data_IF_002507246888
#
_entry.id   IF_002507246888
#
_cell.length_a   1.000
_cell.length_b   1.000
_cell.length_c   1.000
_cell.angle_alpha   90.00
_cell.angle_beta   90.00
_cell.angle_gamma   90.00
#
_symmetry.space_group_name_H-M   'P 1'
#
loop_
_entity.id
_entity.type
_entity.pdbx_description
1 polymer ?
#
# COMPACT_ATOMS: atom_id res chain seq x y z
N UNK A 1 -11.54 -2.59 -12.81
CA UNK A 1 -10.37 -2.23 -13.71
C UNK A 1 -11.08 -2.68 -15.59
N UNK A 2 -10.95 -0.86 -16.02
CA UNK A 2 -11.27 -1.26 -17.57
C UNK A 2 -9.75 -0.88 -18.45
N UNK A 3 -9.89 -1.65 -19.75
CA UNK A 3 -8.82 -1.38 -20.44
C UNK A 3 -9.63 -0.09 -22.13
N UNK A 4 -8.93 0.77 -22.07
CA UNK A 4 -9.56 1.30 -23.20
C UNK A 4 -8.24 1.32 -24.16
N UNK A 5 -8.09 1.21 -25.54
CA UNK A 5 -7.19 1.30 -26.85
C UNK A 5 -7.08 -0.09 -27.81
N UNK A 6 -6.42 0.58 -28.88
CA UNK A 6 -6.44 -0.60 -30.05
C UNK A 6 -4.93 -0.69 -30.50
N UNK A 7 -4.32 -1.56 -29.87
CA UNK A 7 -2.70 -1.12 -30.48
C UNK A 7 -2.47 -1.30 -31.80
N UNK A 8 -3.30 -1.89 -32.50
CA UNK A 8 -3.26 -2.16 -34.57
C UNK A 8 -3.16 -0.84 -35.01
N UNK A 9 -4.25 0.26 -34.73
CA UNK A 9 -4.69 1.74 -34.91
C UNK A 9 -3.50 2.56 -34.33
N UNK A 10 -3.55 2.74 -32.82
CA UNK A 10 -2.90 3.34 -32.21
C UNK A 10 -2.09 3.00 -30.70
N UNK A 11 -0.81 2.51 -30.88
CA UNK A 11 -0.09 1.76 -29.96
C UNK A 11 -0.21 2.71 -28.90
N UNK A 12 -0.53 2.38 -28.20
CA UNK A 12 -1.74 3.12 -26.50
C UNK A 12 -2.79 2.23 -26.00
N UNK A 13 -2.72 2.16 -24.90
CA UNK A 13 -3.53 1.86 -23.55
C UNK A 13 -4.00 2.27 -22.79
N UNK A 14 -5.06 2.87 -22.63
CA UNK A 14 -5.27 3.28 -21.32
C UNK A 14 -5.78 1.94 -20.28
N UNK A 15 -5.08 2.46 -19.25
CA UNK A 15 -6.28 1.69 -18.17
C UNK A 15 -7.04 2.32 -16.93
N UNK A 16 -8.09 2.52 -15.91
CA UNK A 16 -8.41 3.17 -15.26
C UNK A 16 -9.25 1.84 -14.33
N UNK A 17 -9.05 2.46 -13.21
CA UNK A 17 -10.40 1.44 -12.42
C UNK A 17 -10.17 2.21 -10.62
N UNK A 18 -11.03 1.76 -10.33
CA UNK A 18 -11.42 2.21 -8.30
C UNK A 18 -11.10 0.62 -7.87
N UNK A 19 -10.21 0.71 -6.89
CA UNK A 19 -10.05 -0.54 -5.87
C UNK A 19 -11.14 0.24 -4.37
N UNK A 20 -11.94 -0.91 -4.17
CA UNK A 20 -12.29 -0.43 -2.74
C UNK A 20 -12.32 -1.77 -2.32
N UNK A 21 -12.17 -2.02 -0.38
CA UNK A 21 -11.81 -2.29 0.28
C UNK A 21 -12.79 -1.78 1.40
N UNK A 22 -13.40 -2.48 2.45
CA UNK A 22 -14.12 -2.52 3.62
C UNK A 22 -13.38 -3.43 4.64
N UNK A 23 -13.62 -3.14 5.84
CA UNK A 23 -13.52 -3.65 7.07
C UNK A 23 -14.66 -3.38 8.37
N UNK A 24 -15.42 -4.35 8.48
CA UNK A 24 -16.60 -4.05 9.03
C UNK A 24 -17.21 -4.78 10.46
N UNK A 25 -17.87 -4.68 11.39
CA UNK A 25 -18.29 -5.90 11.88
C UNK A 25 -17.00 -6.35 13.14
N UNK A 26 -17.32 -7.19 14.20
CA UNK A 26 -16.46 -7.37 15.37
C UNK A 26 -16.52 -6.62 16.34
N UNK A 27 -15.44 -7.11 17.34
CA UNK A 27 -15.92 -6.28 18.52
C UNK A 27 -14.50 -5.94 19.05
N UNK A 28 -14.29 -4.71 19.15
CA UNK A 28 -13.19 -3.80 20.25
C UNK A 28 -12.86 -4.15 21.48
N UNK A 29 -11.46 -4.63 21.54
CA UNK A 29 -11.10 -4.81 22.75
C UNK A 29 -10.16 -4.02 23.18
N UNK A 30 -9.87 -3.34 24.85
CA UNK A 30 -8.96 -3.09 25.17
C UNK A 30 -8.39 -3.82 26.27
N UNK A 31 -6.76 -3.95 26.25
CA UNK A 31 -5.80 -4.92 27.21
C UNK A 31 -5.45 -4.05 28.08
N UNK A 32 -5.95 -4.07 29.34
CA UNK A 32 -5.37 -3.75 30.38
C UNK A 32 -3.73 -4.03 31.09
N UNK A 33 -3.08 -3.45 31.80
CA UNK A 33 -1.79 -3.75 31.88
C UNK A 33 -1.44 -4.82 33.12
N UNK A 34 -2.66 -5.76 33.71
CA UNK A 34 -3.04 -6.33 34.22
C UNK A 34 -2.87 -8.23 33.63
N UNK A 35 -3.25 -7.57 32.27
CA UNK A 35 -3.76 -8.68 31.17
C UNK A 35 -4.95 -9.07 31.08
N UNK A 36 -5.82 -8.81 31.36
CA UNK A 36 -7.39 -8.71 31.34
C UNK A 36 -7.67 -8.18 30.39
N UNK A 37 -8.83 -8.63 29.46
CA UNK A 37 -9.24 -7.61 28.16
C UNK A 37 -10.84 -6.77 28.90
N UNK A 38 -10.94 -6.16 28.08
CA UNK A 38 -12.50 -5.42 28.38
C UNK A 38 -12.62 -5.11 26.56
N UNK A 39 -14.23 -5.39 26.32
CA UNK A 39 -15.07 -5.10 25.22
C UNK A 39 -15.40 -3.82 25.27
N UNK A 40 -14.61 -2.87 24.83
CA UNK A 40 -14.87 -1.53 24.54
C UNK A 40 -16.63 -0.89 23.23
N UNK A 41 -16.19 -1.56 22.24
CA UNK A 41 -16.96 -1.68 21.01
C UNK A 41 -17.56 -2.94 21.04
N UNK A 42 -18.99 -3.08 20.44
CA UNK A 42 -19.47 -4.10 19.18
C UNK A 42 -20.15 -3.58 17.82
N UNK A 43 -19.64 -3.83 17.39
CA UNK A 43 -19.17 -3.54 15.84
C UNK A 43 -21.29 -4.27 15.37
N UNK A 44 -21.43 -3.25 14.24
CA UNK A 44 -22.86 -3.91 13.29
C UNK A 44 -22.49 -4.91 12.64
N UNK A 45 -23.21 -6.25 12.95
CA UNK A 45 -22.23 -7.77 11.93
C UNK A 45 -23.74 -8.30 11.40
N UNK A 46 -25.10 -7.51 11.70
CA UNK A 46 -26.50 -7.91 10.93
C UNK A 46 -25.88 -8.38 9.29
N UNK A 47 -27.03 -8.56 8.41
CA UNK A 47 -27.30 -8.29 6.98
C UNK A 47 -26.92 -7.07 6.36
N UNK A 48 -28.02 -5.67 7.14
CA UNK A 48 -27.76 -4.91 7.14
C UNK A 48 -26.35 -3.58 6.94
N UNK A 49 -25.23 -4.17 7.97
CA UNK A 49 -24.15 -4.12 8.09
C UNK A 49 -22.70 -4.76 6.79
N UNK A 50 -23.66 -5.75 6.34
CA UNK A 50 -22.95 -6.83 5.16
C UNK A 50 -23.61 -5.54 3.60
N UNK A 51 -24.75 -4.95 3.65
CA UNK A 51 -24.92 -4.23 2.72
C UNK A 51 -24.14 -2.95 2.81
N UNK A 52 -24.34 -2.07 4.21
CA UNK A 52 -23.60 -0.92 4.31
C UNK A 52 -22.33 -0.91 4.03
N UNK A 53 -21.35 -2.26 4.35
CA UNK A 53 -20.04 -2.34 4.22
C UNK A 53 -19.80 -2.58 1.87
N UNK A 54 -20.87 -3.19 1.82
CA UNK A 54 -20.92 -3.45 0.08
C UNK A 54 -20.88 -2.00 -0.59
N UNK A 55 -22.22 -1.18 -0.27
CA UNK A 55 -22.59 0.11 -0.66
C UNK A 55 -22.32 1.20 0.40
N UNK A 56 -21.42 2.20 -0.29
CA UNK A 56 -20.96 2.63 1.84
C UNK A 56 -21.90 3.84 1.72
N UNK A 57 -22.45 3.15 2.81
CA UNK A 57 -23.55 3.90 3.69
C UNK A 57 -23.46 4.58 5.30
N UNK A 58 -23.55 5.46 5.68
CA UNK A 58 -24.04 5.48 7.15
C UNK A 58 -24.30 4.74 8.01
N UNK A 59 -23.43 4.74 9.33
CA UNK A 59 -23.52 4.62 10.92
C UNK A 59 -25.11 4.55 10.98
N UNK A 60 -25.60 3.59 11.99
CA UNK A 60 -26.79 3.94 12.38
C UNK A 60 -26.63 4.38 14.05
N UNK A 61 -27.35 4.53 14.87
CA UNK A 61 -27.68 4.92 16.23
C UNK A 61 -26.75 4.17 17.17
N UNK A 62 -26.93 2.29 16.50
CA UNK A 62 -25.58 1.71 16.73
C UNK A 62 -24.37 1.41 16.80
N UNK A 63 -23.78 2.72 15.87
CA UNK A 63 -22.56 2.84 15.49
C UNK A 63 -21.96 3.51 16.24
N UNK A 64 -20.41 3.76 16.49
CA UNK A 64 -19.88 4.75 17.27
C UNK A 64 -20.04 5.93 16.35
N UNK A 65 -19.87 7.23 16.84
CA UNK A 65 -20.68 8.92 16.42
C UNK A 65 -19.85 8.95 15.33
N UNK A 66 -18.67 8.68 15.20
CA UNK A 66 -18.20 9.12 14.00
C UNK A 66 -18.70 8.53 12.97
N UNK A 67 -18.65 7.42 12.97
CA UNK A 67 -19.75 6.33 11.77
C UNK A 67 -20.94 6.98 11.81
N UNK A 68 -21.70 7.38 12.63
CA UNK A 68 -23.14 7.57 12.15
C UNK A 68 -23.31 8.97 10.85
N UNK A 69 -22.00 9.90 11.23
CA UNK A 69 -21.78 11.19 10.17
C UNK A 69 -21.17 10.95 9.29
N UNK A 70 -20.25 9.72 9.22
CA UNK A 70 -19.45 8.79 7.98
C UNK A 70 -19.96 7.63 7.53
N UNK A 71 -19.00 6.87 6.89
CA UNK A 71 -19.03 5.36 6.22
C UNK A 71 -19.26 4.07 7.32
N UNK A 72 -20.48 3.36 7.65
CA UNK A 72 -20.13 2.60 8.53
C UNK A 72 -19.11 1.37 8.17
N UNK A 73 -17.85 1.11 9.25
CA UNK A 73 -16.97 0.80 8.84
C UNK A 73 -15.68 1.66 8.54
N UNK A 74 -14.16 0.60 8.22
CA UNK A 74 -13.15 1.16 7.82
C UNK A 74 -13.11 0.94 6.43
N UNK A 75 -13.36 1.78 5.66
CA UNK A 75 -13.56 2.25 4.10
C UNK A 75 -12.26 2.56 3.49
N UNK A 76 -11.30 2.13 2.61
CA UNK A 76 -10.23 2.82 2.09
C UNK A 76 -10.33 1.98 0.48
N UNK A 77 -9.59 2.55 -0.31
CA UNK A 77 -9.44 2.48 -1.79
C UNK A 77 -8.44 3.13 -2.47
N UNK A 78 -8.42 2.73 -3.60
CA UNK A 78 -7.53 3.89 -4.25
C UNK A 78 -7.83 3.67 -5.75
N UNK A 79 -7.71 4.97 -6.62
CA UNK A 79 -8.16 5.04 -8.02
C UNK A 79 -6.57 4.92 -8.61
N UNK A 80 -6.29 4.00 -9.53
CA UNK A 80 -5.47 3.40 -10.34
C UNK A 80 -5.87 3.64 -11.59
N UNK A 81 -4.61 4.38 -12.68
CA UNK A 81 -4.20 4.57 -13.79
C UNK A 81 -3.28 4.11 -14.13
N UNK A 82 -3.42 3.76 -15.57
CA UNK A 82 -2.50 3.46 -16.62
C UNK A 82 -2.36 3.86 -18.04
N UNK A 83 -0.97 4.45 -18.61
CA UNK A 83 -1.04 4.38 -19.77
C UNK A 83 0.36 3.14 -20.57
N UNK A 84 -0.32 2.67 -21.07
CA UNK A 84 0.88 1.98 -22.37
C UNK A 84 1.32 2.47 -23.19
N UNK A 85 2.74 2.17 -24.14
CA UNK A 85 2.70 2.58 -24.99
C UNK A 85 3.82 1.68 -25.58
N UNK A 86 3.66 1.20 -26.87
CA UNK A 86 3.91 0.51 -27.25
C UNK A 86 5.10 0.82 -28.76
N UNK A 87 6.53 0.70 -28.85
CA UNK A 87 7.32 0.75 -29.83
C UNK A 87 7.70 -0.16 -30.43
N UNK A 88 7.45 -0.44 -31.69
CA UNK A 88 8.10 -2.01 -32.13
C UNK A 88 7.89 -3.15 -30.90
N UNK A 89 9.00 -3.71 -30.45
CA UNK A 89 8.94 -4.56 -29.53
C UNK A 89 9.20 -4.09 -27.86
N UNK A 90 9.51 -2.90 -27.72
CA UNK A 90 9.38 -1.81 -26.80
C UNK A 90 7.67 -2.01 -25.84
N UNK A 91 8.27 -2.00 -24.52
CA UNK A 91 6.92 -1.48 -23.61
C UNK A 91 7.28 -0.93 -22.97
N UNK A 92 6.41 0.21 -22.84
CA UNK A 92 6.60 1.06 -21.82
C UNK A 92 5.38 1.72 -21.14
N UNK A 93 5.64 1.54 -19.82
CA UNK A 93 4.30 1.50 -19.09
C UNK A 93 4.30 3.19 -17.95
N UNK A 94 3.52 3.89 -17.81
CA UNK A 94 3.47 4.98 -17.13
C UNK A 94 1.94 4.40 -16.19
N UNK A 95 1.78 4.56 -14.90
CA UNK A 95 0.63 4.09 -13.88
C UNK A 95 0.90 5.01 -12.63
N UNK A 96 -0.14 5.62 -12.13
CA UNK A 96 -0.51 6.39 -11.19
C UNK A 96 -1.65 5.68 -10.23
N UNK A 97 -1.49 5.39 -8.80
CA UNK A 97 -2.30 5.13 -7.61
C UNK A 97 -2.01 6.08 -7.05
N UNK A 98 -3.74 6.30 -6.63
CA UNK A 98 -4.07 7.90 -5.77
C UNK A 98 -4.86 6.73 -4.65
N UNK A 99 -4.34 7.03 -3.69
CA UNK A 99 -5.04 6.08 -2.01
C UNK A 99 -5.60 6.83 -1.04
N UNK A 100 -6.85 6.65 -1.19
CA UNK A 100 -7.90 7.10 -0.06
C UNK A 100 -8.77 6.35 0.97
N UNK A 101 -8.87 6.81 2.22
CA UNK A 101 -9.34 6.16 3.67
C UNK A 101 -11.11 6.94 3.33
N UNK A 102 -11.64 8.05 2.37
CA UNK A 102 -12.45 8.63 3.12
C UNK A 102 -13.10 9.45 1.70
N UNK A 103 -14.09 9.69 1.57
CA UNK A 103 -14.92 10.43 0.63
C UNK A 103 -14.01 11.76 0.10
N UNK A 104 -13.78 12.63 1.27
CA UNK A 104 -13.01 13.60 0.78
C UNK A 104 -12.18 13.65 -0.37
N UNK A 105 -11.03 12.06 0.00
CA UNK A 105 -10.12 12.39 -0.59
C UNK A 105 -9.99 11.33 -1.60
N UNK A 106 -11.01 10.87 -2.05
CA UNK A 106 -11.27 9.77 -3.28
C UNK A 106 -12.06 11.07 -4.43
N UNK A 107 -12.00 12.42 -4.30
CA UNK A 107 -12.05 12.86 -5.44
C UNK A 107 -10.73 14.36 -4.83
N UNK A 108 -11.38 15.06 -5.88
CA UNK A 108 -10.13 16.81 -5.57
C UNK A 108 -11.02 17.71 -4.76
N UNK A 109 -11.74 17.39 -3.70
CA UNK A 109 -12.45 18.38 -2.68
C UNK A 109 -11.10 19.22 -2.34
N UNK A 110 -10.05 18.86 -1.95
CA UNK A 110 -9.17 20.08 -1.53
C UNK A 110 -7.92 20.25 -2.26
N UNK A 111 -8.55 19.83 -4.04
CA UNK A 111 -7.14 20.24 -4.83
C UNK A 111 -6.76 18.81 -5.14
N UNK A 112 -5.17 19.31 -5.94
CA UNK A 112 -5.27 18.24 -6.82
C UNK A 112 -4.49 17.13 -5.86
N UNK A 113 -4.73 15.68 -5.94
CA UNK A 113 -3.93 14.88 -5.29
C UNK A 113 -1.97 15.00 -5.10
N UNK A 114 -1.91 14.95 -3.93
CA UNK A 114 -0.45 15.31 -3.94
C UNK A 114 0.43 13.90 -3.37
N UNK A 115 -0.52 13.12 -2.50
CA UNK A 115 -0.24 11.74 -2.47
C UNK A 115 -0.60 10.78 -3.34
N UNK A 116 0.03 9.70 -3.83
CA UNK A 116 0.34 8.65 -4.60
C UNK A 116 1.18 7.76 -5.01
N UNK A 117 0.89 6.86 -5.86
CA UNK A 117 2.90 6.01 -6.24
C UNK A 117 2.51 6.02 -7.87
N UNK A 118 3.47 6.91 -8.09
CA UNK A 118 3.71 6.86 -9.69
C UNK A 118 5.02 5.85 -9.82
N UNK A 119 4.52 5.57 -11.23
CA UNK A 119 5.43 3.92 -11.56
C UNK A 119 6.24 4.42 -13.32
N UNK A 120 7.04 4.21 -13.32
CA UNK A 120 7.46 4.37 -14.71
C UNK A 120 7.94 2.75 -15.47
N UNK A 121 8.06 1.32 -16.12
CA UNK A 121 7.94 0.70 -16.02
C UNK A 121 8.21 0.22 -17.96
N UNK A 122 9.82 -0.15 -18.48
CA UNK A 122 10.36 -0.18 -19.47
C UNK A 122 10.50 -1.81 -19.23
N UNK A 123 9.67 -2.21 -20.55
CA UNK A 123 9.76 -3.60 -20.86
C UNK A 123 11.16 -3.92 -22.35
N UNK A 124 12.14 -4.29 -22.53
CA UNK A 124 13.58 -3.93 -23.39
C UNK A 124 13.11 -5.22 -24.01
N UNK A 125 12.85 -4.72 -25.61
CA UNK A 125 12.82 -6.19 -26.81
C UNK A 125 14.48 -6.66 -26.55
N UNK A 126 14.61 -7.93 -26.63
CA UNK A 126 15.99 -9.30 -27.20
C UNK A 126 17.16 -8.75 -26.24
N UNK A 127 16.94 -7.83 -25.07
CA UNK A 127 17.72 -8.04 -24.01
C UNK A 127 17.69 -8.91 -22.79
N UNK A 128 18.71 -9.93 -23.06
CA UNK A 128 18.92 -10.75 -22.40
C UNK A 128 19.58 -10.06 -20.78
N UNK A 129 20.05 -9.02 -21.01
CA UNK A 129 20.56 -8.92 -19.82
C UNK A 129 19.50 -8.08 -18.52
N UNK A 130 18.90 -7.18 -19.30
CA UNK A 130 17.58 -6.64 -19.31
C UNK A 130 16.42 -6.48 -19.85
N UNK A 131 15.79 -7.54 -19.04
CA UNK A 131 14.88 -7.59 -19.95
C UNK A 131 13.49 -6.69 -19.15
N UNK A 132 13.42 -6.37 -17.91
CA UNK A 132 12.78 -5.25 -17.69
C UNK A 132 13.26 -3.90 -16.80
N UNK A 133 13.07 -2.93 -16.58
CA UNK A 133 12.93 -1.99 -15.51
C UNK A 133 11.53 -1.31 -15.05
N UNK A 134 11.94 -1.02 -13.10
CA UNK A 134 10.83 0.29 -13.01
C UNK A 134 11.46 0.77 -12.07
N UNK A 135 10.80 2.20 -12.22
CA UNK A 135 11.10 2.90 -11.07
C UNK A 135 10.06 3.66 -10.94
N UNK A 136 9.76 3.71 -9.68
CA UNK A 136 8.07 4.28 -8.42
C UNK A 136 9.02 4.97 -7.85
N UNK A 137 7.54 5.93 -6.89
CA UNK A 137 7.70 7.09 -6.25
C UNK A 137 6.53 6.60 -5.76
N UNK A 138 6.47 6.60 -4.28
CA UNK A 138 5.38 6.92 -3.10
C UNK A 138 5.57 8.34 -2.41
N UNK A 139 4.34 8.92 -2.21
CA UNK A 139 4.07 9.86 -1.53
C UNK A 139 3.20 9.51 -0.47
N UNK A 140 2.85 9.65 0.91
CA UNK A 140 1.75 9.51 1.62
C UNK A 140 1.67 11.09 2.22
N UNK A 141 2.41 11.53 2.33
CA UNK A 141 2.92 12.87 3.41
C UNK A 141 1.60 13.70 3.56
N UNK A 142 1.23 14.16 2.87
CA UNK A 142 0.06 15.07 2.72
C UNK A 142 -1.17 14.87 3.19
N UNK A 143 -1.45 13.60 3.05
CA UNK A 143 -2.90 13.32 4.01
C UNK A 143 -4.05 14.34 3.77
N UNK A 144 -4.45 15.10 2.74
CA UNK A 144 -5.42 16.21 3.00
C UNK A 144 -4.53 18.10 3.26
N UNK A 145 -3.32 17.32 4.21
CA UNK A 145 -2.49 18.30 4.55
C UNK A 145 -2.61 18.61 5.93
N UNK A 146 -1.97 19.50 6.33
CA UNK A 146 -2.03 19.61 8.25
C UNK A 146 -3.30 20.57 8.77
N UNK A 147 -3.65 19.97 9.72
CA UNK A 147 -4.87 20.81 10.01
C UNK A 147 -4.10 21.84 11.51
N UNK A 148 -4.27 23.49 11.03
CA UNK A 148 -3.97 24.16 12.31
C UNK A 148 -5.81 24.85 12.62
N UNK A 149 -6.15 24.10 13.96
CA UNK A 149 -7.47 24.81 14.23
C UNK A 149 -6.77 25.65 15.51
N UNK A 150 -7.24 26.98 15.75
CA UNK A 150 -7.25 27.54 16.75
C UNK A 150 -8.86 28.08 17.20
N UNK A 151 -9.20 27.48 18.04
CA UNK A 151 -10.70 27.11 18.57
C UNK A 151 -11.19 28.87 19.02
N UNK A 152 -10.34 29.53 19.35
CA UNK A 152 -10.82 31.09 19.69
C UNK A 152 -10.82 31.93 18.81
N UNK A 153 -10.23 31.36 17.25
CA UNK A 153 -10.21 32.96 16.01
C UNK A 153 -11.16 32.15 15.45
N UNK A 154 -11.71 30.99 15.13
CA UNK A 154 -12.94 30.47 14.19
C UNK A 154 -13.50 29.24 14.90
N UNK A 155 -14.78 28.95 14.58
CA UNK A 155 -15.45 27.66 14.85
C UNK A 155 -16.09 27.93 13.12
N UNK A 156 -16.00 27.27 11.64
CA UNK A 156 -16.71 27.15 10.63
C UNK A 156 -17.61 25.84 10.26
N UNK A 157 -18.67 26.39 11.24
CA UNK A 157 -19.94 25.23 11.34
C UNK A 157 -20.60 24.97 10.30
N UNK A 158 -20.22 25.92 9.53
CA UNK A 158 -20.76 25.46 7.75
C UNK A 158 -20.02 24.93 7.14
N UNK A 159 -18.85 24.45 6.88
CA UNK A 159 -17.71 24.22 6.40
C UNK A 159 -17.28 22.63 6.83
N UNK A 160 -17.36 21.54 6.23
CA UNK A 160 -16.71 20.34 6.46
C UNK A 160 -15.01 20.69 6.48
N UNK A 161 -14.46 20.35 7.03
CA UNK A 161 -13.08 20.51 6.63
C UNK A 161 -11.76 19.04 7.36
N UNK A 162 -11.37 18.34 6.27
CA UNK A 162 -10.61 17.46 6.40
C UNK A 162 -9.01 17.72 6.28
N UNK A 163 -8.65 17.25 6.82
CA UNK A 163 -7.08 17.08 7.22
C UNK A 163 -6.63 16.28 8.03
N UNK A 164 -5.50 15.95 8.26
CA UNK A 164 -4.30 14.88 8.94
C UNK A 164 -5.11 13.31 9.02
N UNK A 165 -5.28 13.05 7.68
CA UNK A 165 -6.08 12.26 7.53
C UNK A 165 -4.71 10.67 7.76
N UNK A 166 -5.27 9.34 8.43
CA UNK A 166 -4.14 8.84 9.05
C UNK A 166 -4.20 7.36 8.37
N UNK A 167 -3.78 7.37 6.80
CA UNK A 167 -3.44 6.06 6.30
C UNK A 167 -3.02 5.35 6.65
N UNK A 168 -3.91 4.41 6.68
CA UNK A 168 -3.94 2.47 6.90
C UNK A 168 -3.88 2.50 8.57
N UNK A 169 -4.53 3.65 8.82
CA UNK A 169 -5.07 3.58 10.31
C UNK A 169 -7.04 3.93 10.50
N UNK A 170 -7.32 2.99 11.65
CA UNK A 170 -8.67 3.36 12.09
C UNK A 170 -8.88 3.70 13.64
N UNK A 171 -9.66 4.94 13.87
CA UNK A 171 -9.68 4.72 15.45
C UNK A 171 -10.51 3.22 16.23
N UNK A 172 -11.45 2.65 15.09
CA UNK A 172 -11.90 1.60 15.58
C UNK A 172 -11.54 0.21 15.69
N UNK A 173 -10.48 0.12 14.38
CA UNK A 173 -10.21 -1.30 13.88
C UNK A 173 -8.17 -1.47 14.06
N UNK A 174 -7.88 -0.33 14.65
CA UNK A 174 -6.67 0.33 14.48
C UNK A 174 -5.95 0.02 12.98
N UNK A 175 -5.12 -0.56 12.97
CA UNK A 175 -4.74 -0.55 11.18
C UNK A 175 -4.86 -1.52 10.32
N UNK A 176 -5.02 -1.26 9.06
CA UNK A 176 -5.21 -2.24 7.69
C UNK A 176 -4.60 -3.30 7.80
N UNK A 177 -4.28 -4.13 8.66
CA UNK A 177 -4.03 -5.39 8.78
C UNK A 177 -3.75 -6.36 9.06
N UNK A 178 -3.29 -7.85 8.48
CA UNK A 178 -3.52 -9.29 9.00
C UNK A 178 -2.59 -9.87 10.27
N UNK A 179 -2.71 -10.10 11.42
CA UNK A 179 -1.16 -10.71 12.20
C UNK A 179 -0.26 -9.51 12.53
N UNK A 180 -0.01 -8.29 12.27
CA UNK A 180 0.50 -7.73 12.73
C UNK A 180 1.20 -6.79 11.54
N UNK A 181 1.04 -7.87 10.05
CA UNK A 181 1.48 -7.21 8.52
C UNK A 181 0.48 -6.25 8.00
N UNK A 182 0.78 -5.29 7.51
CA UNK A 182 -0.20 -4.42 7.07
C UNK A 182 -0.57 -4.75 5.54
N UNK A 183 -1.76 -4.70 5.23
CA UNK A 183 -2.35 -5.01 4.04
C UNK A 183 -2.47 -4.23 2.76
N UNK A 184 -1.27 -3.42 2.99
CA UNK A 184 -1.51 -2.13 1.99
C UNK A 184 0.43 -2.05 1.55
N UNK A 185 0.35 -1.31 1.12
CA UNK A 185 1.94 -0.76 0.75
C UNK A 185 3.26 -1.62 1.55
N UNK A 186 4.08 -1.97 0.97
CA UNK A 186 4.89 -2.88 2.03
C UNK A 186 5.86 -1.57 2.12
N UNK A 187 6.58 -0.72 1.94
CA UNK A 187 6.84 0.77 2.67
C UNK A 187 6.38 1.53 3.78
N UNK A 188 5.04 0.90 4.36
CA UNK A 188 4.77 0.89 4.98
C UNK A 188 4.63 -0.13 6.34
N UNK A 189 5.62 0.01 7.29
CA UNK A 189 5.70 -1.14 8.18
C UNK A 189 4.63 -1.76 8.76
N UNK A 190 3.95 -2.69 9.08
CA UNK A 190 2.95 -2.96 9.69
C UNK A 190 2.86 -3.07 11.37
N UNK A 191 1.95 -3.13 12.13
CA UNK A 191 1.74 -3.02 13.85
C UNK A 191 3.16 -3.79 14.30
N UNK A 192 3.96 -5.05 13.63
CA UNK A 192 4.42 -6.06 13.89
C UNK A 192 5.78 -5.68 14.34
N UNK A 193 5.91 -4.38 13.26
CA UNK A 193 7.70 -4.04 13.96
C UNK A 193 7.62 -2.91 14.80
N UNK A 194 6.42 -2.50 15.67
CA UNK A 194 6.30 -1.66 16.77
C UNK A 194 6.93 -1.68 17.66
N UNK A 195 7.54 -1.33 18.48
CA UNK A 195 8.38 -1.17 19.99
C UNK A 195 7.37 -1.47 21.01
N UNK A 196 6.78 -0.55 20.57
CA UNK A 196 5.72 -0.14 22.02
C UNK A 196 4.44 -0.92 22.07
N UNK A 197 4.26 -2.05 20.46
CA UNK A 197 3.56 -2.69 20.65
C UNK A 197 1.78 -2.19 20.17
N UNK A 198 1.95 -1.06 20.09
CA UNK A 198 0.47 -0.57 19.34
C UNK A 198 -0.26 -1.10 18.05
N UNK A 199 -0.89 -1.88 17.70
CA UNK A 199 -1.52 -2.34 16.64
C UNK A 199 -1.87 -1.06 15.53
N UNK A 200 -1.00 0.19 15.19
CA UNK A 200 -1.34 1.06 14.47
C UNK A 200 -0.14 1.00 13.47
N UNK A 201 -0.35 1.51 12.45
CA UNK A 201 1.29 1.91 11.46
C UNK A 201 1.70 3.21 11.96
N UNK A 202 2.86 3.30 12.57
CA UNK A 202 3.33 4.22 13.27
C UNK A 202 4.04 5.42 12.15
N UNK A 203 4.20 4.87 11.35
CA UNK A 203 4.72 5.81 10.56
C UNK A 203 3.92 5.74 8.54
N UNK A 204 2.97 6.39 9.22
CA UNK A 204 2.13 6.07 7.69
C UNK A 204 2.55 7.54 6.71
N UNK A 205 3.21 8.63 6.76
CA UNK A 205 3.65 9.90 6.50
C UNK A 205 4.66 9.40 5.86
N UNK A 206 4.98 9.14 4.74
CA UNK A 206 6.41 8.72 3.62
C UNK A 206 6.87 9.35 2.49
N UNK A 207 7.84 8.98 2.19
CA UNK A 207 8.61 9.96 0.39
C UNK A 207 8.92 8.33 0.36
N UNK A 208 9.38 7.89 -0.57
CA UNK A 208 9.85 6.61 -1.13
C UNK A 208 9.93 6.30 -2.11
N UNK A 209 11.71 6.45 -2.51
CA UNK A 209 11.74 5.47 -4.25
C UNK A 209 12.10 4.21 -4.45
N UNK A 210 11.78 3.86 -5.66
CA UNK A 210 11.58 1.97 -5.52
C UNK A 210 12.64 1.92 -6.87
N UNK A 211 13.29 1.00 -7.00
CA UNK A 211 13.98 0.49 -8.55
C UNK A 211 14.18 -1.14 -8.64
N UNK A 212 12.98 -1.78 -9.41
CA UNK A 212 13.11 -2.88 -9.90
C UNK A 212 14.38 -3.53 -11.17
N UNK A 213 14.55 -3.84 -11.54
CA UNK A 213 15.40 -3.93 -12.59
C UNK A 213 15.68 -6.26 -12.71
N UNK A 214 14.83 -6.73 -13.78
CA UNK A 214 15.16 -8.06 -14.44
C UNK A 214 16.05 -8.63 -15.30
N UNK A 215 16.55 -9.30 -15.44
CA UNK A 215 17.09 -10.10 -16.66
C UNK A 215 16.91 -11.44 -16.64
N UNK A 216 17.73 -12.17 -17.87
CA UNK A 216 17.73 -13.88 -18.38
C UNK A 216 18.66 -13.85 -18.99
N UNK A 217 20.07 -13.96 -18.38
CA UNK A 217 21.51 -13.96 -19.39
C UNK A 217 21.60 -15.44 -20.34
N UNK A 218 20.75 -16.58 -19.79
CA UNK A 218 20.68 -17.62 -20.09
C UNK A 218 19.54 -18.13 -20.32
N UNK A 219 19.39 -19.09 -21.11
CA UNK A 219 17.75 -20.29 -21.03
C UNK A 219 17.84 -20.88 -19.75
N UNK A 220 18.69 -20.56 -19.12
CA UNK A 220 18.78 -21.53 -17.93
C UNK A 220 18.47 -20.37 -16.27
N UNK A 221 19.36 -19.52 -16.75
CA UNK A 221 19.67 -18.18 -15.36
C UNK A 221 19.03 -17.19 -15.47
N UNK A 222 17.99 -16.45 -15.01
CA UNK A 222 17.49 -15.33 -14.33
C UNK A 222 17.68 -14.98 -13.14
N UNK A 223 17.71 -13.26 -13.05
CA UNK A 223 17.79 -12.44 -11.65
C UNK A 223 16.96 -11.70 -11.53
N UNK A 224 16.87 -10.86 -10.42
CA UNK A 224 16.01 -9.92 -10.07
C UNK A 224 16.62 -9.01 -9.06
N UNK A 225 16.93 -7.59 -9.08
CA UNK A 225 17.48 -6.88 -8.01
C UNK A 225 16.59 -6.01 -7.77
N UNK A 226 15.30 -5.44 -6.63
CA UNK A 226 14.91 -4.37 -6.13
C UNK A 226 15.21 -3.53 -5.05
N UNK A 227 15.21 -2.21 -4.80
CA UNK A 227 15.91 -1.30 -4.39
C UNK A 227 15.23 -0.11 -3.96
N UNK A 228 14.94 -0.17 -2.66
CA UNK A 228 13.82 1.05 -1.81
C UNK A 228 14.42 1.54 -0.92
N UNK A 229 14.17 2.94 -1.01
CA UNK A 229 14.43 3.95 -0.19
C UNK A 229 13.78 4.56 0.15
N UNK A 230 13.15 4.73 1.39
CA UNK A 230 12.07 5.08 2.38
C UNK A 230 12.28 6.40 3.16
N UNK A 231 11.49 7.61 3.35
CA UNK A 231 11.87 8.43 4.50
C UNK A 231 10.50 8.59 4.97
N UNK A 232 10.61 8.84 6.66
CA UNK A 232 9.67 8.41 7.37
C UNK A 232 9.03 9.56 8.41
N UNK A 233 8.30 9.83 8.41
CA UNK A 233 7.86 11.57 9.62
C UNK A 233 6.93 10.97 10.53
N UNK A 234 6.30 9.35 10.55
CA UNK A 234 5.53 9.38 11.80
C UNK A 234 3.90 9.77 11.52
N UNK A 235 2.66 9.85 12.21
CA UNK A 235 1.66 10.57 11.44
C UNK A 235 1.94 12.06 12.08
N UNK A 236 0.44 13.03 11.71
CA UNK A 236 0.02 13.53 12.34
C UNK A 236 0.06 14.39 13.37
N UNK A 237 -0.74 13.21 14.28
CA UNK A 237 -0.88 12.65 15.92
C UNK A 237 -0.28 12.74 16.32
N UNK A 238 0.82 11.52 16.05
CA UNK A 238 2.24 11.37 16.76
C UNK A 238 3.22 11.68 15.23
N UNK A 239 4.01 12.29 15.26
CA UNK A 239 5.35 12.57 14.78
C UNK A 239 6.61 12.19 15.45
N UNK A 240 6.93 11.94 14.20
CA UNK A 240 8.42 10.96 14.87
C UNK A 240 9.64 12.79 15.15
N UNK A 241 10.27 11.84 16.40
CA UNK A 241 11.05 12.79 16.78
C UNK A 241 11.72 13.84 15.84
N UNK A 242 12.45 13.14 14.79
CA UNK A 242 12.90 13.33 13.44
C UNK A 242 12.98 12.54 12.66
N UNK A 243 13.24 12.87 11.15
CA UNK A 243 12.86 12.10 10.17
C UNK A 243 13.64 11.19 10.00
N UNK A 244 13.42 9.76 9.96
CA UNK A 244 13.86 8.06 9.79
C UNK A 244 14.19 8.18 8.50
N UNK A 245 14.85 7.44 8.23
CA UNK A 245 15.37 6.49 6.74
C UNK A 245 15.49 5.18 7.02
N UNK A 246 14.74 4.61 5.75
CA UNK A 246 15.02 2.85 5.58
C UNK A 246 15.02 2.90 4.36
N UNK A 247 16.59 1.87 4.35
CA UNK A 247 17.08 1.04 3.13
C UNK A 247 16.86 0.00 2.58
N UNK A 248 15.89 -0.57 1.75
CA UNK A 248 15.88 -2.46 1.52
C UNK A 248 15.92 -2.76 0.33
N UNK A 249 16.60 -3.70 0.35
CA UNK A 249 17.14 -4.36 -1.17
C UNK A 249 16.89 -5.94 -1.03
N UNK A 250 17.22 -6.40 -2.29
CA UNK A 250 16.37 -7.65 -2.71
C UNK A 250 17.68 -8.13 -3.69
N UNK A 251 18.17 -9.35 -3.55
CA UNK A 251 19.08 -9.60 -4.89
C UNK A 251 18.84 -11.23 -4.85
N UNK A 252 18.27 -11.62 -6.27
CA UNK A 252 17.71 -12.88 -6.05
C UNK A 252 18.06 -13.35 -7.72
N UNK A 253 18.83 -14.76 -7.61
CA UNK A 253 19.37 -15.36 -8.65
C UNK A 253 18.17 -16.95 -9.35
N UNK A 254 18.01 -17.26 -9.90
CA UNK A 254 17.20 -18.11 -10.35
C UNK A 254 18.12 -19.39 -11.37
N UNK A 255 18.25 -20.25 -11.02
CA UNK A 255 18.58 -22.18 -11.95
C UNK A 255 17.36 -22.39 -12.38
N UNK A 256 16.75 -22.51 -13.67
CA UNK A 256 15.89 -23.72 -14.05
C UNK A 256 16.73 -24.01 -15.24
N UNK A 257 17.47 -25.37 -14.31
CA UNK A 257 18.14 -26.42 -15.56
C UNK A 257 17.32 -26.59 -16.80
N UNK A 258 17.64 -26.91 -17.67
CA UNK A 258 17.58 -27.65 -19.17
C UNK A 258 17.49 -29.21 -19.04
N UNK A 259 18.23 -29.79 -18.33
CA UNK A 259 18.14 -31.47 -17.99
C UNK A 259 17.10 -32.04 -17.12
N UNK A 260 16.86 -31.13 -16.14
CA UNK A 260 15.34 -31.06 -15.06
C UNK A 260 14.41 -30.41 -15.59
N UNK A 261 13.67 -30.70 -16.97
CA UNK A 261 12.68 -29.90 -17.09
C UNK A 261 11.55 -30.23 -15.51
N UNK A 262 10.92 -28.59 -15.29
CA UNK A 262 10.27 -28.31 -14.21
C UNK A 262 10.75 -27.88 -12.94
N UNK A 263 12.28 -28.52 -13.07
CA UNK A 263 12.46 -27.85 -11.64
C UNK A 263 13.14 -26.16 -12.11
N UNK A 264 13.23 -25.47 -10.62
CA UNK A 264 13.85 -24.25 -10.59
C UNK A 264 14.39 -24.67 -9.52
N UNK A 265 15.43 -23.45 -9.20
CA UNK A 265 15.73 -22.98 -7.60
C UNK A 265 16.54 -21.74 -7.19
N UNK A 266 15.82 -20.76 -6.44
CA UNK A 266 16.02 -19.40 -6.58
C UNK A 266 16.93 -19.17 -5.19
N UNK A 267 18.34 -18.73 -5.17
CA UNK A 267 18.75 -17.74 -4.09
C UNK A 267 18.76 -16.73 -4.33
N UNK A 268 18.08 -16.11 -3.16
CA UNK A 268 17.97 -14.65 -2.33
C UNK A 268 18.38 -14.00 -1.48
N UNK A 269 19.07 -12.76 -1.68
CA UNK A 269 19.60 -12.31 -0.12
C UNK A 269 18.70 -10.85 -0.04
N UNK A 270 18.10 -10.73 0.78
CA UNK A 270 17.95 -9.35 1.62
C UNK A 270 18.63 -8.37 2.49
N UNK A 271 18.87 -7.25 2.10
CA UNK A 271 19.60 -6.40 3.11
C UNK A 271 18.73 -4.81 3.51
N UNK A 272 18.07 -4.49 4.37
CA UNK A 272 17.77 -3.72 5.14
C UNK A 272 18.86 -2.49 6.26
N UNK A 273 19.15 -1.78 5.83
CA UNK A 273 19.39 -0.72 6.54
C UNK A 273 19.29 0.55 6.47
N UNK A 274 18.96 1.05 8.24
CA UNK A 274 18.12 2.07 8.21
C UNK A 274 18.10 2.55 10.11
N UNK A 275 17.68 3.67 9.72
CA UNK A 275 17.22 4.21 11.45
C UNK A 275 15.82 4.01 11.93
N UNK A 276 14.85 3.53 11.10
CA UNK A 276 13.63 3.82 11.13
C UNK A 276 13.68 2.18 12.03
N UNK A 277 13.49 0.92 10.62
CA UNK A 277 13.42 -0.46 11.39
C UNK A 277 14.84 -1.25 11.92
N UNK A 278 15.81 -0.50 11.74
CA UNK A 278 17.32 -0.60 11.91
C UNK A 278 17.32 -1.46 10.75
N UNK A 279 18.41 -2.09 11.49
CA UNK A 279 20.16 -3.33 10.13
C UNK A 279 19.15 -4.51 10.16
N UNK A 280 18.72 -5.11 9.36
CA UNK A 280 18.82 -7.00 8.80
C UNK A 280 19.24 -7.18 8.04
N UNK A 281 19.98 -8.45 8.20
CA UNK A 281 20.02 -9.34 6.64
C UNK A 281 19.75 -10.68 6.85
N UNK A 282 19.19 -11.36 5.62
CA UNK A 282 18.61 -12.51 5.12
C UNK A 282 18.36 -12.79 4.09
N UNK A 283 18.85 -14.21 4.29
CA UNK A 283 18.59 -15.50 3.01
C UNK A 283 17.22 -16.12 2.64
N UNK A 284 17.07 -16.56 1.27
CA UNK A 284 15.97 -17.75 0.83
C UNK A 284 16.44 -18.50 0.09
N UNK A 285 16.29 -19.95 0.21
CA UNK A 285 16.75 -20.86 -0.79
C UNK A 285 15.10 -21.38 -1.02
N UNK A 286 14.73 -21.16 -1.99
CA UNK A 286 13.21 -21.43 -2.94
C UNK A 286 13.59 -22.70 -3.90
N UNK A 287 13.19 -24.33 -3.40
CA UNK A 287 12.49 -25.06 -4.74
C UNK A 287 11.23 -25.52 -5.37
N UNK A 288 11.29 -25.14 -6.54
CA UNK A 288 9.96 -25.29 -7.04
C UNK A 288 9.93 -26.21 -8.08
N UNK A 289 9.10 -27.16 -8.06
CA UNK A 289 8.92 -28.00 -8.95
C UNK A 289 7.51 -27.83 -9.88
N UNK A 290 7.23 -27.57 -11.20
CA UNK A 290 6.33 -27.83 -12.07
C UNK A 290 5.95 -28.25 -12.90
N UNK A 291 4.86 -28.82 -12.87
CA UNK A 291 3.98 -29.99 -13.86
C UNK A 291 2.50 -30.06 -13.22
N UNK A 292 2.02 -31.17 -13.82
CA UNK A 292 0.82 -31.51 -14.17
C UNK A 292 0.62 -32.71 -12.14
N UNK A 293 -0.42 -31.88 -11.30
CA UNK A 293 -0.67 -32.51 -10.66
C UNK A 293 -2.27 -33.92 -11.19
N UNK A 294 -2.10 -35.01 -11.45
CA UNK A 294 -2.82 -35.98 -12.03
C UNK A 294 -3.36 -35.88 -10.90
#
# INVERSE_FOLDING_TARGET
>A
MLRLGNKEKLPLELEFGILMATQFGGDQYLKHEDGSTEKIVDMPNDLKAYWKAFLPQSGGTETPEGEQVNVEGNMLGSWNFALNYYLGEWKFRAYLEHYFEDHSQMFWEYGRWKDGQLGLEITFPRNRWITSAVWESLSTKDQTGPLQYDSFWGQFPEYQISANDNYYNHYIYGAWQHQGMGMGNPLLPGPAYNENHEITIRSNRVRAQHLGLSGQPTSEWGYRILLSFVRHWGTYNDPLDKQRKQFSSLYEATYTPSWAKGWSASLALGLDRGNYLGNSTGGMLTVKKTGIIF
#
